data_IF_445389380358
#
_entry.id   IF_445389380358
#
_cell.length_a   1.000
_cell.length_b   1.000
_cell.length_c   1.000
_cell.angle_alpha   90.00
_cell.angle_beta   90.00
_cell.angle_gamma   90.00
#
_symmetry.space_group_name_H-M   'P 1'
#
loop_
_entity.id
_entity.type
_entity.pdbx_description
1 polymer ?
#
# COMPACT_ATOMS: atom_id res chain seq x y z
N UNK A 1 -12.84 17.64 4.33
CA UNK A 1 -13.69 16.74 5.22
C UNK A 1 -12.59 16.89 6.36
N UNK A 2 -11.42 16.33 6.14
CA UNK A 2 -10.17 16.21 7.17
C UNK A 2 -9.98 17.95 8.07
N UNK A 3 -9.73 19.07 6.86
CA UNK A 3 -9.49 20.06 7.76
C UNK A 3 -10.76 20.41 8.10
N UNK A 4 -12.15 20.76 7.69
CA UNK A 4 -13.07 20.81 8.18
C UNK A 4 -13.53 20.12 10.08
N UNK A 5 -13.04 18.27 9.81
CA UNK A 5 -13.29 18.15 11.23
C UNK A 5 -12.09 18.60 12.11
N UNK A 6 -10.68 18.85 11.58
CA UNK A 6 -9.94 19.14 12.40
C UNK A 6 -9.92 20.49 13.15
N UNK A 7 -11.03 21.08 12.81
CA UNK A 7 -11.57 22.09 13.07
C UNK A 7 -12.46 21.98 14.12
N UNK A 8 -13.01 21.30 14.93
CA UNK A 8 -13.36 20.39 15.38
C UNK A 8 -13.36 21.19 17.48
N UNK A 9 -14.16 21.96 17.89
CA UNK A 9 -13.66 22.39 19.49
C UNK A 9 -13.44 21.38 20.47
N UNK A 10 -13.84 20.21 20.32
CA UNK A 10 -13.74 18.88 20.86
C UNK A 10 -12.65 18.29 20.46
N UNK A 11 -11.49 17.95 21.00
CA UNK A 11 -10.49 16.98 20.05
C UNK A 11 -10.92 15.68 20.21
N UNK A 12 -12.39 14.96 20.72
CA UNK A 12 -12.44 13.91 21.05
C UNK A 12 -13.38 13.67 19.64
N UNK A 13 -13.91 14.57 18.86
CA UNK A 13 -14.88 14.67 17.55
C UNK A 13 -14.12 14.55 16.68
N UNK A 14 -12.69 14.64 16.76
CA UNK A 14 -11.57 14.65 15.44
C UNK A 14 -11.21 13.38 14.71
N UNK A 15 -11.77 13.28 13.80
CA UNK A 15 -11.90 11.87 13.23
C UNK A 15 -10.16 11.78 12.26
N UNK A 16 -9.48 10.83 12.08
CA UNK A 16 -8.45 10.87 11.66
C UNK A 16 -8.87 10.50 10.13
N UNK A 17 -8.20 11.08 9.08
CA UNK A 17 -8.30 10.33 7.48
C UNK A 17 -7.60 10.01 7.08
N UNK A 18 -7.52 9.17 6.01
CA UNK A 18 -6.51 7.89 5.34
C UNK A 18 -6.75 8.78 3.82
N UNK A 19 -5.73 8.66 3.64
CA UNK A 19 -5.35 8.67 1.96
C UNK A 19 -4.26 7.51 2.07
N UNK A 20 -4.64 6.85 0.90
CA UNK A 20 -3.84 5.29 0.32
C UNK A 20 -3.67 5.72 -1.09
N UNK A 21 -2.45 5.50 -1.00
CA UNK A 21 -1.62 5.63 -2.51
C UNK A 21 -1.27 4.07 -2.69
N UNK A 22 -1.91 3.32 -3.91
CA UNK A 22 -1.32 2.13 -4.02
C UNK A 22 -0.09 2.64 -5.38
N UNK A 23 1.19 1.46 -4.55
CA UNK A 23 2.42 1.56 -5.86
C UNK A 23 2.96 2.57 -6.61
N UNK A 24 3.10 3.57 -5.45
CA UNK A 24 3.57 5.32 -5.73
C UNK A 24 4.70 4.88 -6.73
N UNK A 25 5.54 3.94 -7.08
CA UNK A 25 6.53 4.02 -7.75
C UNK A 25 6.08 3.49 -9.18
N UNK A 26 5.19 3.51 -9.47
CA UNK A 26 4.61 2.97 -10.69
C UNK A 26 4.52 4.57 -11.54
N UNK A 27 5.00 6.02 -11.05
CA UNK A 27 4.75 7.34 -11.84
C UNK A 27 6.25 7.50 -10.96
N UNK A 28 6.70 8.70 -12.15
CA UNK A 28 7.91 9.59 -11.52
C UNK A 28 7.55 10.71 -9.97
N UNK A 29 7.49 10.16 -8.92
CA UNK A 29 7.19 10.53 -7.73
C UNK A 29 7.07 12.39 -7.39
N UNK A 30 8.44 12.66 -8.15
CA UNK A 30 9.01 14.29 -8.06
C UNK A 30 8.13 14.68 -9.00
N UNK A 31 7.68 14.29 -10.04
CA UNK A 31 6.84 14.77 -11.41
C UNK A 31 5.24 15.03 -10.85
N UNK A 32 5.08 14.23 -10.11
CA UNK A 32 3.33 13.82 -9.72
C UNK A 32 3.18 14.72 -7.91
N UNK A 33 4.22 14.68 -7.76
CA UNK A 33 4.38 15.93 -6.22
C UNK A 33 4.02 17.10 -6.63
N UNK A 34 5.64 17.29 -7.27
CA UNK A 34 6.13 18.55 -7.71
C UNK A 34 6.29 19.48 -5.98
N UNK A 35 5.57 20.47 -6.49
CA UNK A 35 5.81 21.68 -5.17
C UNK A 35 4.89 20.59 -3.62
N UNK A 36 3.95 20.25 -4.15
CA UNK A 36 3.20 19.40 -2.52
C UNK A 36 3.92 18.63 -1.99
N UNK A 37 5.59 18.44 -2.82
CA UNK A 37 6.05 17.38 -1.84
C UNK A 37 6.53 18.12 -0.90
N UNK A 38 7.03 19.31 -0.29
CA UNK A 38 7.07 19.79 0.89
C UNK A 38 6.06 19.70 1.72
N UNK A 39 4.99 19.49 1.47
CA UNK A 39 3.57 18.89 2.33
C UNK A 39 4.08 17.92 3.19
N UNK A 40 4.53 17.25 3.23
CA UNK A 40 4.62 15.51 3.65
C UNK A 40 6.04 15.68 4.92
N UNK A 41 6.52 17.17 4.75
CA UNK A 41 7.55 17.28 6.04
C UNK A 41 6.63 17.87 6.76
N UNK A 42 6.47 16.77 8.12
CA UNK A 42 5.45 17.24 9.29
C UNK A 42 6.20 17.74 10.80
N UNK A 43 5.36 18.38 11.22
CA UNK A 43 6.00 18.97 12.70
C UNK A 43 5.75 17.95 13.51
N UNK A 44 5.84 18.30 14.90
CA UNK A 44 5.29 17.38 16.30
C UNK A 44 4.11 17.26 16.44
N UNK A 45 3.45 17.98 15.65
CA UNK A 45 1.59 17.64 16.08
C UNK A 45 1.27 16.84 14.66
N UNK A 46 2.02 16.68 13.58
CA UNK A 46 1.48 15.62 12.49
C UNK A 46 1.29 16.24 11.08
N UNK A 47 1.73 17.73 11.25
CA UNK A 47 0.34 18.89 10.38
C UNK A 47 2.13 19.00 9.53
N UNK A 48 1.54 19.51 8.33
CA UNK A 48 2.95 20.00 7.75
C UNK A 48 3.25 20.98 8.16
N UNK A 49 4.82 21.06 7.87
CA UNK A 49 5.52 22.23 8.78
C UNK A 49 5.83 23.34 7.67
N UNK A 50 5.87 23.12 6.57
CA UNK A 50 5.74 24.47 5.34
C UNK A 50 4.37 24.19 4.64
N UNK A 51 3.91 25.15 4.75
CA UNK A 51 2.55 25.22 3.74
C UNK A 51 3.17 25.75 2.29
N UNK A 52 1.98 25.35 1.65
CA UNK A 52 2.49 25.17 0.07
C UNK A 52 1.42 26.84 -0.95
N UNK A 53 1.45 27.61 -2.13
CA UNK A 53 1.21 28.35 -2.22
C UNK A 53 0.20 27.67 -3.22
N UNK A 54 -1.06 27.64 -3.53
CA UNK A 54 -1.90 26.86 -4.42
C UNK A 54 -1.90 27.83 -5.67
N UNK A 55 -2.34 27.09 -6.90
CA UNK A 55 -2.66 28.36 -8.21
C UNK A 55 -3.83 29.03 -7.73
N UNK A 56 -3.98 29.48 -8.70
CA UNK A 56 -5.31 30.59 -8.77
C UNK A 56 -5.94 29.54 -8.67
N UNK A 57 -6.31 28.15 -9.64
CA UNK A 57 -7.67 27.56 -9.75
C UNK A 57 -7.66 26.51 -8.95
N UNK A 58 -6.78 26.13 -7.91
CA UNK A 58 -6.68 25.35 -6.79
C UNK A 58 -7.36 26.26 -5.55
N UNK A 59 -6.97 27.60 -5.85
CA UNK A 59 -8.03 28.75 -4.11
C UNK A 59 -9.42 28.83 -4.90
N UNK A 60 -9.40 28.86 -6.41
CA UNK A 60 -10.80 29.04 -6.89
C UNK A 60 -11.65 27.64 -6.41
N UNK A 61 -11.17 26.78 -6.57
CA UNK A 61 -11.67 24.99 -6.41
C UNK A 61 -11.87 24.79 -4.99
N UNK A 62 -11.47 25.16 -3.94
CA UNK A 62 -10.87 25.18 -2.62
C UNK A 62 -12.45 26.17 -2.19
N UNK A 63 -11.98 27.41 -2.59
CA UNK A 63 -13.07 28.64 -1.84
C UNK A 63 -14.54 27.93 -2.34
N UNK A 64 -15.24 27.31 -3.89
CA UNK A 64 -16.19 26.56 -3.91
C UNK A 64 -16.82 25.54 -3.10
N UNK A 65 -15.56 24.62 -3.05
CA UNK A 65 -15.97 23.51 -2.10
C UNK A 65 -16.04 22.89 -0.77
N UNK A 66 -15.56 24.27 0.12
CA UNK A 66 -15.08 24.75 1.20
C UNK A 66 -15.97 25.86 1.62
N UNK A 67 -16.06 26.57 1.13
CA UNK A 67 -16.55 27.90 1.04
C UNK A 67 -15.92 28.96 1.28
N UNK A 68 -16.33 30.00 1.71
CA UNK A 68 -15.53 31.48 1.46
C UNK A 68 -14.94 32.34 -0.01
N UNK A 69 -13.64 32.92 0.21
CA UNK A 69 -12.95 33.39 -0.88
C UNK A 69 -11.92 32.67 -1.58
N UNK A 70 -11.44 32.82 -2.48
CA UNK A 70 -10.28 32.15 -3.05
C UNK A 70 -8.94 32.82 -2.21
N UNK A 71 -8.88 34.43 -1.71
CA UNK A 71 -7.92 34.63 -0.86
C UNK A 71 -7.30 33.84 0.46
N UNK A 72 -8.49 33.23 0.65
CA UNK A 72 -8.27 32.27 2.29
C UNK A 72 -7.36 31.31 1.86
N UNK A 73 -7.46 30.88 0.72
CA UNK A 73 -6.79 29.95 0.75
C UNK A 73 -4.82 30.12 -0.45
N UNK A 74 -4.96 31.07 0.38
CA UNK A 74 -2.98 31.73 0.06
C UNK A 74 -2.14 30.78 0.26
N UNK A 75 -2.31 30.06 1.31
CA UNK A 75 -1.66 28.65 1.81
C UNK A 75 -2.33 27.28 2.18
N UNK A 76 -1.88 26.59 1.64
CA UNK A 76 -2.65 25.02 1.98
C UNK A 76 -1.23 24.28 2.84
N UNK A 77 -1.67 23.43 3.84
CA UNK A 77 -0.83 22.72 4.40
C UNK A 77 -1.97 21.24 4.92
N UNK A 78 -1.30 20.24 4.90
CA UNK A 78 -1.88 19.20 5.22
C UNK A 78 -2.29 19.18 6.88
N UNK A 79 -3.30 18.90 7.12
CA UNK A 79 -3.67 19.04 8.94
C UNK A 79 -3.18 17.95 9.60
N UNK A 80 -2.86 17.84 10.80
CA UNK A 80 -2.82 16.99 11.67
C UNK A 80 -3.35 15.38 11.95
N UNK A 81 -4.77 15.68 11.38
CA UNK A 81 -5.67 14.46 11.62
C UNK A 81 -5.46 13.94 9.83
N UNK A 82 -4.57 14.21 8.90
CA UNK A 82 -4.93 13.51 7.83
C UNK A 82 -3.45 12.49 7.79
N UNK A 83 -3.73 11.34 7.73
CA UNK A 83 -2.81 10.14 7.58
C UNK A 83 -2.41 10.04 5.73
N UNK A 84 -1.51 9.58 5.49
CA UNK A 84 -0.72 9.02 4.02
C UNK A 84 0.04 7.83 4.16
N UNK A 85 -0.51 6.88 3.56
CA UNK A 85 0.04 5.37 3.29
C UNK A 85 -0.30 4.72 2.41
N UNK A 86 1.31 4.25 1.65
CA UNK A 86 1.37 4.18 0.77
C UNK A 86 2.20 2.90 0.32
N UNK A 87 1.94 1.91 -1.21
CA UNK A 87 2.55 0.89 -0.92
C UNK A 87 3.42 1.24 -2.26
N UNK A 88 4.63 0.56 -2.32
CA UNK A 88 5.25 0.03 -3.14
C UNK A 88 5.76 -1.56 -3.10
N UNK A 89 6.42 -1.72 -4.42
CA UNK A 89 6.77 -2.90 -5.27
C UNK A 89 8.24 -2.67 -5.42
N UNK A 90 9.65 -2.73 -4.75
CA UNK A 90 10.84 -2.36 -4.79
C UNK A 90 11.42 -2.96 -6.52
N UNK A 91 11.12 -3.76 -6.25
CA UNK A 91 11.72 -5.02 -6.69
C UNK A 91 10.95 -4.99 -8.73
N UNK A 92 10.05 -4.82 -8.80
CA UNK A 92 9.08 -4.81 -10.31
C UNK A 92 10.04 -4.24 -11.11
N UNK A 93 9.90 -4.37 -12.52
CA UNK A 93 10.38 -4.38 -13.71
C UNK A 93 9.43 -2.40 -13.95
N UNK A 94 9.75 -1.68 -14.32
CA UNK A 94 9.48 -0.63 -14.94
C UNK A 94 8.95 0.42 -13.76
N UNK A 95 9.13 0.55 -12.58
CA UNK A 95 9.22 1.35 -11.59
C UNK A 95 10.09 2.73 -11.52
N UNK A 96 9.39 4.11 -11.04
CA UNK A 96 10.60 4.74 -11.04
C UNK A 96 11.14 4.73 -9.46
N UNK A 97 12.81 5.08 -9.52
CA UNK A 97 13.50 4.99 -8.58
C UNK A 97 13.25 6.00 -7.33
N UNK A 98 13.10 6.05 -6.21
CA UNK A 98 12.92 7.37 -5.45
C UNK A 98 13.87 7.62 -5.19
N UNK A 99 14.06 9.08 -5.37
CA UNK A 99 14.97 9.62 -4.58
C UNK A 99 15.06 9.64 -2.78
N UNK A 100 16.36 9.66 -1.95
CA UNK A 100 16.83 10.52 -0.85
C UNK A 100 15.84 11.15 -0.31
N UNK A 101 15.54 12.56 -0.49
CA UNK A 101 14.63 13.47 -0.08
C UNK A 101 12.87 13.15 0.08
N UNK A 102 12.66 12.21 -1.11
CA UNK A 102 11.28 11.67 -1.07
C UNK A 102 11.20 10.63 -0.04
N UNK A 103 12.35 9.68 -0.08
CA UNK A 103 12.25 7.98 0.84
C UNK A 103 12.11 8.90 2.74
N UNK A 104 13.31 10.15 3.17
CA UNK A 104 12.87 10.66 4.03
C UNK A 104 11.85 11.29 5.15
N UNK A 105 10.94 11.55 4.07
CA UNK A 105 9.77 11.42 4.74
C UNK A 105 8.37 10.74 4.60
N UNK A 106 9.10 9.64 4.68
CA UNK A 106 8.22 8.08 5.14
C UNK A 106 8.85 7.42 5.82
N UNK A 107 7.73 6.99 7.08
CA UNK A 107 8.40 5.50 7.44
C UNK A 107 8.06 4.42 7.02
N UNK A 108 9.17 3.43 6.79
CA UNK A 108 9.30 2.26 5.61
C UNK A 108 8.84 1.13 6.68
N UNK A 109 7.93 0.38 6.10
CA UNK A 109 7.47 -0.55 6.86
C UNK A 109 8.15 -1.91 5.95
N UNK A 110 8.77 -3.10 5.98
CA UNK A 110 9.10 -4.32 5.41
C UNK A 110 7.96 -5.36 5.49
N UNK A 111 7.00 -5.93 4.41
CA UNK A 111 6.77 -6.90 4.55
C UNK A 111 6.69 -8.04 3.88
N UNK A 112 7.83 -9.09 4.44
CA UNK A 112 8.04 -10.11 3.97
C UNK A 112 6.93 -10.87 3.55
N UNK A 113 8.02 -12.05 2.62
CA UNK A 113 7.03 -13.32 1.83
C UNK A 113 5.80 -13.90 2.72
N UNK A 114 6.45 -13.57 4.24
CA UNK A 114 5.47 -15.07 5.04
C UNK A 114 4.87 -13.79 6.41
N UNK A 115 4.31 -12.51 6.09
CA UNK A 115 3.89 -11.82 6.41
C UNK A 115 2.08 -12.10 6.58
N UNK A 116 1.53 -12.72 7.94
CA UNK A 116 0.27 -13.06 8.30
C UNK A 116 0.03 -14.30 7.51
N UNK A 117 1.24 -15.22 7.56
CA UNK A 117 0.91 -16.53 7.26
C UNK A 117 -0.34 -17.32 7.90
N UNK A 118 -0.25 -16.54 9.27
CA UNK A 118 -1.42 -17.63 10.56
C UNK A 118 -2.73 -17.56 10.26
N UNK A 119 -2.95 -16.42 9.23
CA UNK A 119 -4.44 -16.11 9.07
C UNK A 119 -4.80 -17.05 7.54
N UNK A 120 -4.03 -17.94 7.31
CA UNK A 120 -3.96 -19.41 6.86
C UNK A 120 -3.63 -20.93 6.82
N UNK A 121 -3.62 -20.42 8.52
CA UNK A 121 -2.93 -21.26 8.70
C UNK A 121 -3.98 -23.06 8.65
N UNK A 122 -3.70 -24.16 8.56
CA UNK A 122 -4.81 -25.09 8.46
C UNK A 122 -5.87 -25.09 7.39
N UNK A 123 -5.03 -24.32 6.28
CA UNK A 123 -6.09 -24.41 4.78
C UNK A 123 -4.98 -25.86 4.02
N UNK A 124 -5.76 -26.31 3.70
CA UNK A 124 -5.63 -27.30 2.75
C UNK A 124 -6.19 -27.88 1.18
N UNK A 125 -5.35 -28.09 0.63
CA UNK A 125 -5.41 -28.84 -0.65
C UNK A 125 -5.55 -29.93 -0.73
N UNK A 126 -6.77 -30.31 -1.70
CA UNK A 126 -7.16 -32.08 -1.62
C UNK A 126 -6.70 -32.36 -3.09
N UNK A 127 -5.54 -33.30 -3.12
CA UNK A 127 -5.16 -33.77 -4.26
C UNK A 127 -5.81 -34.97 -4.38
N UNK A 128 -5.78 -35.64 -5.44
CA UNK A 128 -6.41 -36.99 -5.52
C UNK A 128 -5.43 -37.72 -6.72
N UNK A 129 -4.45 -38.42 -5.71
CA UNK A 129 -3.07 -39.08 -6.53
C UNK A 129 -3.55 -41.10 -6.77
N UNK A 130 -4.07 -41.44 -7.86
CA UNK A 130 -4.41 -42.94 -7.59
C UNK A 130 -5.81 -43.23 -7.17
N UNK A 131 -6.44 -42.46 -6.80
CA UNK A 131 -8.14 -42.31 -5.96
C UNK A 131 -7.50 -42.70 -4.37
N UNK A 132 -7.11 -41.80 -3.94
CA UNK A 132 -6.65 -41.52 -2.84
C UNK A 132 -6.64 -40.65 -2.18
N UNK A 133 -7.66 -39.79 -2.04
CA UNK A 133 -7.32 -38.18 -1.22
C UNK A 133 -6.23 -38.24 -0.23
N UNK A 134 -5.26 -36.79 -0.53
CA UNK A 134 -4.33 -36.83 0.37
C UNK A 134 -4.38 -35.36 0.49
N UNK A 135 -4.28 -34.72 2.01
CA UNK A 135 -4.27 -33.11 2.27
C UNK A 135 -2.56 -32.86 2.47
N UNK A 136 -2.53 -31.57 1.42
CA UNK A 136 -1.68 -30.97 1.32
C UNK A 136 -1.26 -28.85 2.11
N UNK A 137 -0.64 -29.34 3.28
CA UNK A 137 -1.22 -27.67 3.82
C UNK A 137 -0.16 -26.82 2.56
N UNK A 138 -1.25 -25.98 2.61
CA UNK A 138 -0.83 -25.19 1.36
C UNK A 138 -0.03 -24.02 1.84
N UNK A 139 0.50 -23.67 3.09
CA UNK A 139 2.16 -22.70 3.45
C UNK A 139 3.28 -23.80 3.47
N UNK A 140 3.06 -25.02 3.26
CA UNK A 140 3.94 -26.11 3.12
C UNK A 140 4.40 -26.38 2.03
N UNK A 141 3.28 -26.59 1.18
CA UNK A 141 3.59 -26.34 -0.35
C UNK A 141 4.14 -25.04 -0.81
N UNK A 142 3.49 -24.16 -0.85
CA UNK A 142 4.14 -22.56 -1.22
C UNK A 142 5.52 -22.65 -0.56
N UNK A 143 5.94 -23.02 0.50
CA UNK A 143 7.31 -22.54 0.84
C UNK A 143 8.32 -23.35 0.57
N UNK A 144 8.08 -24.55 0.23
CA UNK A 144 8.35 -25.79 -0.56
C UNK A 144 8.75 -25.52 -1.92
N UNK A 145 7.95 -24.89 -2.64
CA UNK A 145 8.08 -24.74 -3.89
C UNK A 145 9.15 -22.79 -4.23
N UNK A 146 8.67 -22.12 -3.38
CA UNK A 146 9.66 -21.06 -3.01
C UNK A 146 11.15 -21.59 -2.93
N UNK A 147 11.36 -22.29 -1.52
CA UNK A 147 12.37 -23.23 -1.39
C UNK A 147 13.09 -23.27 -3.04
N UNK A 148 12.86 -23.87 -3.60
CA UNK A 148 13.02 -24.44 -5.07
C UNK A 148 13.33 -23.67 -6.16
N UNK A 149 12.28 -22.30 -5.68
CA UNK A 149 12.60 -21.27 -7.12
C UNK A 149 13.43 -20.18 -6.24
N UNK A 150 13.91 -20.25 -5.17
CA UNK A 150 15.00 -19.29 -4.81
C UNK A 150 16.51 -20.64 -5.03
N UNK A 151 16.25 -21.23 -5.17
CA UNK A 151 17.68 -21.87 -4.94
C UNK A 151 18.58 -21.81 -6.30
N UNK A 152 19.83 -22.55 -6.01
CA UNK A 152 20.97 -21.91 -6.96
C UNK A 152 20.71 -22.18 -8.48
N UNK A 153 20.08 -22.68 -8.92
CA UNK A 153 19.42 -22.98 -10.72
C UNK A 153 18.61 -22.13 -10.72
N UNK A 154 17.50 -21.68 -9.98
CA UNK A 154 16.88 -20.69 -10.63
C UNK A 154 16.93 -19.09 -10.19
N UNK A 155 17.23 -19.01 -9.07
CA UNK A 155 17.57 -17.72 -8.59
C UNK A 155 16.31 -16.89 -8.57
N UNK A 156 15.37 -16.93 -8.64
CA UNK A 156 14.33 -16.03 -8.21
C UNK A 156 14.33 -15.33 -6.89
N UNK A 157 14.25 -14.29 -7.42
CA UNK A 157 14.27 -13.18 -5.98
C UNK A 157 12.91 -13.21 -4.90
N UNK A 158 12.91 -13.03 -3.94
CA UNK A 158 12.05 -12.77 -3.19
C UNK A 158 10.80 -12.33 -3.47
N UNK A 159 10.58 -11.07 -4.60
CA UNK A 159 9.71 -10.53 -4.46
C UNK A 159 8.46 -11.48 -5.66
N UNK A 160 9.28 -12.09 -6.10
CA UNK A 160 8.33 -12.91 -7.14
C UNK A 160 8.11 -14.48 -6.48
N UNK A 161 8.57 -14.58 -5.21
CA UNK A 161 7.66 -15.92 -4.83
C UNK A 161 6.44 -16.02 -4.37
N UNK A 162 5.66 -17.11 -3.99
CA UNK A 162 4.26 -16.73 -3.51
C UNK A 162 4.39 -16.76 -2.12
N UNK A 163 3.33 -15.37 -1.73
CA UNK A 163 3.29 -15.11 -0.48
C UNK A 163 2.02 -16.00 -0.38
N UNK A 164 1.28 -15.96 0.81
CA UNK A 164 0.77 -17.02 1.86
C UNK A 164 -1.06 -16.73 1.07
N UNK A 165 -1.01 -15.72 0.80
CA UNK A 165 -2.59 -15.15 -0.35
C UNK A 165 -2.35 -15.01 -1.78
N UNK A 166 -1.52 -15.43 -2.08
CA UNK A 166 -1.54 -16.12 -3.28
C UNK A 166 -2.40 -16.76 -4.16
N UNK A 167 -2.81 -17.33 -3.38
CA UNK A 167 -4.44 -18.52 -4.01
C UNK A 167 -5.57 -17.92 -2.77
N UNK A 168 -6.83 -17.91 -3.02
CA UNK A 168 -7.59 -17.15 -1.89
C UNK A 168 -7.59 -18.70 -1.40
N UNK A 169 -8.23 -18.19 0.31
CA UNK A 169 -9.25 -19.70 0.69
C UNK A 169 -9.87 -20.44 -0.09
N UNK A 170 -10.93 -19.62 -0.96
CA UNK A 170 -11.88 -20.05 -1.34
C UNK A 170 -11.31 -21.28 -2.85
N UNK A 171 -10.84 -21.05 -3.25
CA UNK A 171 -10.10 -21.64 -4.35
C UNK A 171 -9.20 -23.05 -3.82
N UNK A 172 -8.46 -22.71 -2.56
CA UNK A 172 -7.75 -23.62 -1.83
C UNK A 172 -8.33 -25.02 -1.67
N UNK A 173 -9.88 -24.25 -0.92
CA UNK A 173 -10.86 -25.49 -0.55
C UNK A 173 -11.75 -26.20 -1.59
N UNK A 174 -11.57 -25.74 -2.74
CA UNK A 174 -12.08 -26.37 -4.22
C UNK A 174 -11.16 -27.08 -5.09
N UNK A 175 -11.05 -28.34 -5.27
CA UNK A 175 -9.90 -28.87 -6.08
C UNK A 175 -10.01 -28.36 -7.53
N UNK A 176 -11.16 -28.88 -8.23
CA UNK A 176 -11.18 -27.81 -9.44
C UNK A 176 -10.85 -26.68 -9.50
N UNK A 177 -11.26 -25.85 -8.96
CA UNK A 177 -11.23 -24.19 -9.40
C UNK A 177 -9.08 -24.24 -9.14
N UNK A 178 -8.77 -24.60 -8.31
CA UNK A 178 -7.11 -24.82 -7.59
C UNK A 178 -6.58 -25.45 -8.81
N UNK A 179 -7.08 -26.54 -9.16
CA UNK A 179 -6.07 -27.03 -10.79
C UNK A 179 -6.72 -26.16 -11.94
N UNK A 180 -7.74 -25.66 -12.14
CA UNK A 180 -7.75 -24.76 -13.35
C UNK A 180 -7.20 -23.15 -13.30
N UNK A 181 -6.73 -22.66 -11.40
CA UNK A 181 -5.63 -21.86 -11.26
C UNK A 181 -4.47 -22.06 -11.87
N UNK A 182 -3.87 -23.47 -11.09
CA UNK A 182 -2.54 -23.44 -11.29
C UNK A 182 -1.63 -24.36 -12.81
N UNK A 183 -3.10 -24.89 -13.19
CA UNK A 183 -2.49 -25.64 -14.51
C UNK A 183 -2.76 -24.46 -15.94
N UNK A 184 -3.34 -23.53 -15.86
CA UNK A 184 -3.25 -22.11 -16.70
C UNK A 184 -2.27 -21.48 -17.21
#
# INVERSE_FOLDING_TARGET
KAIENGQSENKEDVKPFLLLIEEINRANVAAVFGEVFQLLDRDDRNASQYPVKPSEDIKAYLAKELGGRPEQYDEIKIPDNMYIWSTMNSADQGVFPMDTAFKRRWNFEYIGINHREEKIKDTYLVCDKAQVPYRVDWNELRKAINTTLASRDYKINEDKLMGPFFVSKSILENEDAFRKTFKS
#
